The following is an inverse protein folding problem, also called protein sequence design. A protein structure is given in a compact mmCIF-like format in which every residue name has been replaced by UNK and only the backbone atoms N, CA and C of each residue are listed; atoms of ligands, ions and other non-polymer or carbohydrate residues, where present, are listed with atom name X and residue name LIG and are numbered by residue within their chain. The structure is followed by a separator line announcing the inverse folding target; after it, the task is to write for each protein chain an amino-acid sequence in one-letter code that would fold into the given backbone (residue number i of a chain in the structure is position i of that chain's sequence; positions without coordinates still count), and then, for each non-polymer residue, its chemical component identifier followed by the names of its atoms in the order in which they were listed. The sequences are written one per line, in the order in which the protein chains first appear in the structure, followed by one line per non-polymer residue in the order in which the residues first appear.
data_IF_393567029295
#
_entry.id   IF_393567029295
#
_cell.length_a   1.000
_cell.length_b   1.000
_cell.length_c   1.000
_cell.angle_alpha   90.00
_cell.angle_beta   90.00
_cell.angle_gamma   90.00
#
_symmetry.space_group_name_H-M   'P 1'
#
loop_
_entity.id
_entity.type
_entity.pdbx_description
1 polymer ?
#
# COMPACT_ATOMS: atom_id res chain seq x y z
N UNK A 1 84.49 -63.59 14.67
CA UNK A 1 83.67 -64.67 13.61
C UNK A 1 82.51 -64.02 12.61
N UNK A 2 83.07 -64.03 11.36
CA UNK A 2 81.89 -63.18 10.24
C UNK A 2 81.45 -61.72 10.13
N UNK A 3 81.98 -60.56 9.53
CA UNK A 3 81.73 -60.57 7.86
C UNK A 3 80.44 -60.45 8.04
N UNK A 4 80.29 -59.39 7.08
CA UNK A 4 81.24 -58.29 6.09
C UNK A 4 80.67 -57.33 5.72
N UNK A 5 80.76 -55.63 5.68
CA UNK A 5 81.00 -54.75 4.59
C UNK A 5 79.94 -54.25 3.99
N UNK A 6 79.72 -53.00 3.98
CA UNK A 6 80.50 -51.74 3.25
C UNK A 6 80.06 -52.35 1.67
N UNK A 7 79.30 -51.28 1.00
CA UNK A 7 79.59 -49.96 0.12
C UNK A 7 78.58 -49.80 -0.38
N UNK A 8 78.28 -47.98 -1.27
CA UNK A 8 79.08 -47.24 -1.44
C UNK A 8 78.26 -45.55 -1.66
N UNK A 9 78.68 -44.82 -1.58
CA UNK A 9 78.38 -43.60 -2.10
C UNK A 9 77.58 -42.98 -3.16
N UNK A 10 76.82 -42.17 -3.09
CA UNK A 10 77.73 -40.72 -4.06
C UNK A 10 76.86 -39.24 -3.38
N UNK A 11 77.84 -38.38 -3.81
CA UNK A 11 77.92 -37.06 -2.98
C UNK A 11 76.91 -36.25 -3.89
N UNK A 12 76.37 -34.96 -3.93
CA UNK A 12 76.23 -33.96 -4.77
C UNK A 12 75.09 -34.06 -5.56
N UNK A 13 74.35 -33.25 -5.79
CA UNK A 13 74.23 -31.31 -5.58
C UNK A 13 72.91 -30.37 -5.70
N UNK A 14 72.64 -29.37 -5.02
CA UNK A 14 71.99 -28.71 -5.64
C UNK A 14 70.81 -28.48 -6.13
N UNK A 15 69.18 -28.62 -6.09
CA UNK A 15 68.39 -27.78 -6.35
C UNK A 15 67.21 -26.96 -5.35
N UNK A 16 67.50 -26.07 -5.43
CA UNK A 16 66.49 -24.95 -4.79
C UNK A 16 65.48 -25.28 -5.91
N UNK A 17 64.00 -26.11 -5.20
CA UNK A 17 62.70 -26.16 -5.93
C UNK A 17 61.60 -25.42 -4.72
N UNK A 18 61.18 -23.90 -5.20
CA UNK A 18 60.17 -23.62 -4.21
C UNK A 18 59.22 -24.23 -4.24
N UNK A 19 59.23 -24.69 -3.72
CA UNK A 19 57.35 -25.54 -3.71
C UNK A 19 55.90 -24.63 -3.60
N UNK A 20 56.46 -23.54 -4.97
CA UNK A 20 55.08 -22.68 -4.81
C UNK A 20 53.59 -23.24 -4.99
N UNK A 21 53.03 -23.33 -3.23
CA UNK A 21 52.29 -23.88 -2.61
C UNK A 21 50.74 -23.09 -3.76
N UNK A 22 50.56 -24.31 -4.13
CA UNK A 22 49.21 -23.71 -5.03
C UNK A 22 48.24 -23.98 -4.08
N UNK A 23 48.11 -22.77 -3.49
CA UNK A 23 46.61 -22.58 -2.89
C UNK A 23 45.60 -22.07 -4.11
N UNK A 24 45.25 -23.03 -4.79
CA UNK A 24 43.93 -22.97 -5.04
C UNK A 24 43.00 -22.58 -4.52
N UNK A 25 42.67 -21.51 -3.46
CA UNK A 25 41.50 -21.07 -2.70
C UNK A 25 40.37 -21.43 -3.55
N UNK A 26 39.36 -21.82 -3.47
CA UNK A 26 38.03 -21.52 -4.10
C UNK A 26 37.93 -20.46 -4.11
N UNK A 27 37.91 -19.12 -5.32
CA UNK A 27 37.37 -18.03 -5.50
C UNK A 27 36.12 -18.25 -4.93
N UNK A 28 36.04 -17.37 -3.85
CA UNK A 28 34.65 -17.44 -3.17
C UNK A 28 33.86 -16.99 -4.22
N UNK A 29 33.62 -17.02 -5.01
CA UNK A 29 32.26 -16.55 -6.20
C UNK A 29 31.17 -16.02 -5.50
N UNK A 30 31.87 -14.34 -5.73
CA UNK A 30 31.40 -13.45 -4.92
C UNK A 30 29.64 -13.76 -5.31
N UNK A 31 28.70 -13.91 -4.50
CA UNK A 31 27.40 -14.30 -4.85
C UNK A 31 27.00 -13.17 -6.08
N UNK A 32 26.67 -13.95 -7.01
CA UNK A 32 26.36 -13.31 -8.35
C UNK A 32 25.08 -12.14 -7.81
N UNK A 33 24.92 -11.01 -7.91
CA UNK A 33 24.58 -9.56 -7.60
C UNK A 33 23.15 -10.10 -8.80
N UNK A 34 21.88 -10.34 -7.80
CA UNK A 34 20.61 -10.64 -8.47
C UNK A 34 20.05 -9.31 -8.43
N UNK A 35 19.64 -8.94 -9.33
CA UNK A 35 18.88 -7.38 -9.72
C UNK A 35 17.26 -8.10 -10.10
N UNK A 36 16.32 -6.86 -9.60
CA UNK A 36 14.90 -7.06 -10.05
C UNK A 36 14.83 -6.38 -10.52
N UNK A 37 13.93 -6.20 -11.95
CA UNK A 37 12.51 -4.79 -12.32
C UNK A 37 11.16 -4.56 -12.13
N UNK A 38 11.04 -3.32 -12.29
CA UNK A 38 9.95 -2.79 -11.99
C UNK A 38 9.06 -1.78 -12.76
N UNK A 39 7.97 -2.28 -13.56
CA UNK A 39 7.22 -1.39 -14.71
C UNK A 39 6.16 -1.03 -14.57
N UNK A 40 5.32 0.11 -15.15
CA UNK A 40 3.90 0.20 -14.49
C UNK A 40 3.68 0.96 -15.97
N UNK A 41 1.78 0.63 -16.03
CA UNK A 41 1.33 1.32 -17.53
C UNK A 41 1.34 3.09 -16.38
N UNK A 42 0.72 3.28 -17.78
CA UNK A 42 0.71 5.12 -17.95
C UNK A 42 -0.24 5.73 -17.09
N UNK A 43 -1.09 4.91 -16.48
CA UNK A 43 -2.36 5.54 -15.50
C UNK A 43 -1.65 4.72 -14.35
N UNK A 44 -0.30 4.46 -14.13
CA UNK A 44 -0.02 3.33 -12.84
C UNK A 44 -0.66 2.15 -12.52
N UNK A 45 -1.81 1.64 -13.36
CA UNK A 45 -2.73 0.91 -12.54
C UNK A 45 -2.63 -0.38 -12.19
N UNK A 46 -1.33 -1.12 -13.19
CA UNK A 46 -0.88 -2.37 -12.28
C UNK A 46 0.64 -2.02 -12.20
N UNK A 47 1.24 -2.82 -11.34
CA UNK A 47 2.75 -3.27 -11.41
C UNK A 47 2.91 -4.15 -11.80
N UNK A 48 4.12 -4.63 -12.67
CA UNK A 48 4.62 -5.27 -13.38
C UNK A 48 6.18 -5.26 -12.97
N UNK A 49 6.56 -6.60 -12.91
CA UNK A 49 8.12 -7.24 -12.61
C UNK A 49 8.60 -8.17 -13.22
N UNK A 50 9.79 -8.67 -13.08
CA UNK A 50 10.79 -9.47 -13.26
C UNK A 50 11.60 -9.75 -12.27
N UNK A 51 11.86 -10.87 -11.84
CA UNK A 51 12.82 -11.30 -10.88
C UNK A 51 13.32 -12.73 -11.20
N UNK A 52 14.87 -13.19 -11.14
CA UNK A 52 15.84 -12.52 -10.98
C UNK A 52 16.51 -11.92 -12.62
N UNK A 53 17.43 -11.26 -12.46
CA UNK A 53 17.85 -10.68 -13.72
C UNK A 53 19.49 -10.58 -13.28
N UNK A 54 20.35 -10.47 -14.53
CA UNK A 54 21.77 -10.15 -14.12
C UNK A 54 22.41 -8.71 -13.97
N UNK A 55 21.57 -7.83 -14.56
CA UNK A 55 22.12 -6.68 -14.14
C UNK A 55 20.84 -5.35 -14.24
N UNK A 56 21.01 -4.26 -13.64
CA UNK A 56 20.14 -3.59 -13.62
C UNK A 56 19.08 -2.93 -14.99
N UNK A 57 20.32 -2.58 -16.02
CA UNK A 57 19.56 -2.31 -17.19
C UNK A 57 18.31 -3.52 -17.91
N UNK A 58 18.69 -4.62 -17.81
CA UNK A 58 18.61 -6.18 -18.18
C UNK A 58 16.87 -6.06 -17.64
N UNK A 59 17.19 -5.99 -16.24
CA UNK A 59 15.75 -5.79 -15.23
C UNK A 59 14.56 -4.58 -15.60
N UNK A 60 15.53 -3.75 -15.99
CA UNK A 60 14.33 -2.89 -16.06
C UNK A 60 13.98 -2.48 -17.87
N UNK A 61 14.13 -3.37 -18.70
CA UNK A 61 14.08 -3.70 -20.06
C UNK A 61 13.33 -4.62 -20.05
N UNK A 62 13.38 -5.74 -19.27
CA UNK A 62 12.88 -7.48 -19.13
C UNK A 62 11.53 -6.65 -18.51
N UNK A 63 11.23 -5.92 -17.40
CA UNK A 63 10.05 -5.40 -17.07
C UNK A 63 9.67 -4.50 -17.98
N UNK A 64 10.00 -3.73 -18.22
CA UNK A 64 9.01 -3.29 -19.45
C UNK A 64 8.29 -4.22 -20.55
N UNK A 65 8.84 -4.97 -20.87
CA UNK A 65 8.66 -6.51 -21.63
C UNK A 65 7.40 -6.89 -21.20
N UNK A 66 7.97 -7.49 -19.79
CA UNK A 66 6.49 -8.08 -19.16
C UNK A 66 5.60 -6.80 -19.20
N UNK A 67 5.30 -5.80 -19.15
CA UNK A 67 3.84 -4.71 -19.03
C UNK A 67 3.48 -4.50 -19.73
N UNK A 68 4.30 -5.37 -21.22
CA UNK A 68 3.86 -4.95 -22.54
C UNK A 68 3.29 -6.24 -22.98
N UNK A 69 3.80 -7.37 -22.67
CA UNK A 69 3.42 -8.70 -22.70
C UNK A 69 1.60 -8.77 -22.23
N UNK A 70 1.64 -8.39 -20.91
CA UNK A 70 0.60 -8.26 -20.07
C UNK A 70 -0.22 -7.30 -19.96
N UNK A 71 0.05 -6.74 -21.60
CA UNK A 71 -1.19 -5.72 -22.41
C UNK A 71 -1.26 -3.99 -21.75
N UNK A 72 -0.19 -4.14 -20.84
CA UNK A 72 -0.07 -2.64 -20.60
C UNK A 72 0.35 -1.65 -21.64
N UNK A 73 -0.51 -0.41 -21.63
CA UNK A 73 -0.26 1.08 -22.30
C UNK A 73 0.85 2.07 -21.70
N UNK A 74 1.23 2.21 -22.62
CA UNK A 74 2.62 3.41 -22.13
C UNK A 74 3.14 2.92 -20.79
N UNK A 75 3.99 1.45 -20.96
CA UNK A 75 4.66 1.39 -19.80
C UNK A 75 5.98 1.98 -19.74
N UNK A 76 5.87 2.21 -18.11
CA UNK A 76 7.28 3.32 -17.98
C UNK A 76 8.06 2.39 -16.83
N UNK A 77 9.40 2.41 -17.00
CA UNK A 77 10.36 1.44 -15.61
C UNK A 77 10.32 2.45 -14.39
N UNK A 78 9.58 1.77 -13.32
CA UNK A 78 9.58 2.80 -12.05
C UNK A 78 10.98 2.55 -11.40
N UNK A 79 11.77 1.17 -11.49
CA UNK A 79 12.90 1.29 -10.49
C UNK A 79 13.23 0.09 -11.26
N UNK A 80 14.59 -0.15 -10.99
CA UNK A 80 15.47 -1.60 -10.62
C UNK A 80 15.56 -1.65 -9.15
N UNK A 81 15.93 -3.14 -8.64
CA UNK A 81 16.91 -2.89 -7.48
C UNK A 81 17.68 -4.09 -7.20
N UNK A 82 18.33 -4.35 -6.20
CA UNK A 82 18.96 -5.57 -6.29
C UNK A 82 19.31 -5.79 -4.68
N UNK A 83 19.76 -7.21 -4.77
CA UNK A 83 19.77 -8.08 -3.51
C UNK A 83 19.58 -7.26 -2.20
N UNK A 84 18.21 -6.87 -2.42
CA UNK A 84 16.93 -6.55 -1.84
C UNK A 84 15.76 -6.44 -1.77
N UNK A 85 14.76 -5.83 -1.19
CA UNK A 85 13.42 -6.13 -1.47
C UNK A 85 13.08 -4.55 -1.99
N UNK A 86 11.93 -4.33 -2.40
CA UNK A 86 11.10 -3.40 -3.41
C UNK A 86 9.90 -3.46 -3.33
N UNK A 87 8.77 -2.53 -2.78
CA UNK A 87 7.23 -2.38 -3.27
C UNK A 87 7.10 -1.15 -3.64
N UNK A 88 5.72 -0.65 -4.13
CA UNK A 88 5.07 0.59 -4.03
C UNK A 88 3.93 0.41 -3.22
N UNK A 89 4.02 1.19 -2.71
CA UNK A 89 2.57 2.38 -1.63
C UNK A 89 1.95 2.90 -2.84
N UNK A 90 0.05 2.79 -3.00
CA UNK A 90 -0.17 3.86 -4.05
C UNK A 90 -1.13 4.32 -3.19
N UNK A 91 -1.69 5.92 -3.86
CA UNK A 91 -2.82 6.79 -2.91
C UNK A 91 -3.50 6.66 -3.86
N UNK A 92 -5.05 7.28 -3.53
CA UNK A 92 -6.43 7.48 -3.94
C UNK A 92 -6.11 8.37 -5.36
N UNK A 93 -5.51 8.74 -5.54
CA UNK A 93 -5.16 9.87 -7.52
C UNK A 93 -4.15 8.76 -7.90
N UNK A 94 -3.63 7.54 -7.77
CA UNK A 94 -3.12 6.89 -8.20
C UNK A 94 -1.36 7.02 -8.49
N UNK A 95 -0.65 8.07 -7.74
CA UNK A 95 0.65 8.30 -7.22
C UNK A 95 1.39 6.93 -6.76
N UNK A 96 2.59 6.75 -7.16
CA UNK A 96 2.97 5.54 -6.28
C UNK A 96 4.51 6.02 -5.20
N UNK A 97 4.67 5.84 -4.30
CA UNK A 97 5.80 5.65 -3.32
C UNK A 97 6.29 4.35 -2.95
N UNK A 98 7.89 4.47 -3.29
CA UNK A 98 8.58 3.31 -3.47
C UNK A 98 9.30 2.81 -1.91
N UNK A 99 9.41 1.82 -1.46
CA UNK A 99 10.20 1.40 -0.52
C UNK A 99 11.22 0.37 -0.51
N UNK A 100 12.30 0.70 -0.58
CA UNK A 100 13.22 -0.38 -0.62
C UNK A 100 13.82 -0.75 0.73
N UNK A 101 14.43 -1.68 1.01
CA UNK A 101 15.08 -2.56 1.95
C UNK A 101 15.16 -3.57 2.04
N UNK A 102 16.34 -4.33 2.54
CA UNK A 102 17.13 -5.38 2.75
C UNK A 102 15.59 -6.68 3.60
N UNK A 103 14.93 -6.03 4.48
CA UNK A 103 13.77 -6.56 4.84
C UNK A 103 12.68 -6.19 4.28
N UNK A 104 11.97 -7.33 3.43
CA UNK A 104 10.74 -7.13 3.15
C UNK A 104 9.51 -6.39 4.07
N UNK A 105 9.29 -6.31 5.08
CA UNK A 105 8.91 -5.93 6.21
C UNK A 105 9.04 -4.32 5.98
N UNK A 106 10.57 -3.93 6.66
CA UNK A 106 11.13 -2.54 6.41
C UNK A 106 10.68 -2.05 4.69
N UNK A 107 10.48 -2.60 3.65
CA UNK A 107 10.53 -2.15 2.63
C UNK A 107 8.92 -1.74 2.47
N UNK A 108 7.89 -2.41 2.98
CA UNK A 108 6.57 -2.06 3.09
C UNK A 108 6.21 -1.13 3.74
N UNK A 109 7.26 -0.84 5.08
CA UNK A 109 6.70 -0.04 5.81
C UNK A 109 7.05 1.34 5.96
N UNK A 110 8.81 1.52 4.62
CA UNK A 110 9.30 2.55 4.35
C UNK A 110 7.80 3.30 2.70
N UNK A 111 7.80 2.27 2.13
CA UNK A 111 6.52 2.48 1.13
C UNK A 111 5.33 3.39 1.99
N UNK A 112 4.30 2.38 2.30
CA UNK A 112 3.24 3.25 3.24
C UNK A 112 3.75 4.20 3.88
N UNK A 113 4.95 4.35 4.66
CA UNK A 113 5.39 5.86 5.43
C UNK A 113 5.55 7.01 4.45
N UNK A 114 5.57 6.40 3.47
CA UNK A 114 5.96 7.72 2.13
C UNK A 114 4.76 8.14 1.39
N UNK A 115 3.90 7.01 1.45
CA UNK A 115 2.52 7.53 0.84
C UNK A 115 2.16 8.31 1.87
N UNK A 116 1.49 7.66 3.10
CA UNK A 116 1.02 8.54 3.97
C UNK A 116 1.61 10.04 4.11
N UNK A 117 3.09 10.48 3.83
CA UNK A 117 2.88 11.93 4.37
C UNK A 117 2.96 12.28 2.97
N UNK A 118 3.13 12.41 1.63
CA UNK A 118 2.73 12.42 0.75
C UNK A 118 1.43 12.45 0.41
N UNK A 119 0.28 12.24 1.06
CA UNK A 119 -0.93 12.01 0.80
C UNK A 119 -1.82 12.90 1.58
N UNK A 120 -2.33 13.89 1.61
CA UNK A 120 -2.98 14.40 2.82
C UNK A 120 -4.35 13.77 3.09
N UNK A 121 -4.77 13.12 1.69
CA UNK A 121 -6.10 12.20 2.20
C UNK A 121 -5.90 10.55 2.83
N UNK A 122 -4.75 10.00 2.87
CA UNK A 122 -4.30 9.22 2.99
C UNK A 122 -4.05 8.08 2.74
N UNK A 123 -5.26 7.87 1.71
CA UNK A 123 -6.02 6.25 1.07
C UNK A 123 -4.66 6.05 0.48
N UNK A 124 -3.89 4.87 1.59
CA UNK A 124 -2.86 4.27 1.24
C UNK A 124 -2.74 2.88 1.26
N UNK A 125 -2.41 2.60 0.15
CA UNK A 125 -2.16 0.45 -0.14
C UNK A 125 -1.05 0.32 -0.45
N UNK A 126 -0.44 -0.98 0.00
CA UNK A 126 0.74 -1.31 -1.21
C UNK A 126 0.17 -1.87 -2.31
N UNK A 127 1.06 -2.05 -3.41
CA UNK A 127 0.76 -3.02 -4.82
C UNK A 127 0.41 -3.85 -5.06
N UNK A 128 1.42 -4.33 -4.36
CA UNK A 128 1.65 -5.93 -4.31
C UNK A 128 2.26 -6.30 -2.81
N UNK A 129 2.72 -7.62 -3.10
CA UNK A 129 3.85 -7.92 -1.45
C UNK A 129 5.21 -7.45 -1.62
N UNK A 130 6.17 -7.54 -1.05
CA UNK A 130 7.68 -6.74 -1.07
C UNK A 130 7.88 -7.96 -2.29
N UNK A 131 8.96 -7.07 -3.06
CA UNK A 131 9.44 -8.00 -4.06
C UNK A 131 11.19 -8.13 -3.83
N UNK A 132 11.35 -9.31 -3.37
CA UNK A 132 12.78 -9.53 -2.85
C UNK A 132 13.64 -10.46 -3.77
N UNK A 133 14.94 -10.12 -4.41
CA UNK A 133 15.71 -10.65 -4.91
C UNK A 133 17.13 -10.98 -4.08
N UNK A 134 18.06 -12.09 -4.39
CA UNK A 134 19.00 -11.75 -3.52
C UNK A 134 19.41 -13.36 -2.44
N UNK A 135 20.79 -13.98 -2.86
CA UNK A 135 20.96 -14.44 -2.17
C UNK A 135 20.26 -15.25 -0.25
N UNK A 136 20.11 -13.89 0.18
CA UNK A 136 19.41 -14.34 1.74
C UNK A 136 17.90 -14.47 1.73
N UNK A 137 17.21 -14.34 0.47
CA UNK A 137 15.81 -14.77 0.49
C UNK A 137 15.50 -15.84 0.58
N UNK A 138 14.11 -16.36 1.24
CA UNK A 138 13.89 -17.84 1.34
C UNK A 138 12.94 -17.91 -0.38
N UNK A 139 12.51 -19.49 -0.71
CA UNK A 139 11.98 -19.51 -2.15
C UNK A 139 10.05 -19.16 -1.76
N UNK A 140 9.93 -18.75 -0.21
CA UNK A 140 8.49 -18.13 0.07
C UNK A 140 8.56 -16.36 0.28
N UNK A 141 9.35 -15.79 0.74
CA UNK A 141 9.61 -14.37 0.07
C UNK A 141 9.62 -13.99 -1.14
N UNK A 142 10.12 -14.98 -1.98
CA UNK A 142 10.60 -14.77 -3.42
C UNK A 142 9.14 -14.76 -4.40
N UNK A 143 8.44 -15.77 -3.93
CA UNK A 143 7.03 -16.64 -4.27
C UNK A 143 5.61 -15.78 -3.66
N UNK A 144 6.13 -15.05 -2.65
CA UNK A 144 4.73 -13.86 -1.76
C UNK A 144 4.26 -13.07 -2.61
N UNK A 145 4.88 -12.38 -3.82
CA UNK A 145 4.21 -11.62 -4.67
C UNK A 145 3.50 -12.00 -5.30
N UNK A 146 3.55 -13.44 -6.20
CA UNK A 146 2.68 -14.41 -7.16
C UNK A 146 1.61 -14.94 -6.65
N UNK A 147 1.78 -15.29 -5.19
CA UNK A 147 0.95 -16.50 -4.40
C UNK A 147 -0.70 -14.89 -3.40
N UNK A 148 0.42 -14.06 -3.33
CA UNK A 148 -0.70 -13.48 -2.38
C UNK A 148 -2.06 -12.87 -3.23
N UNK A 149 -3.14 -13.45 -2.28
CA UNK A 149 -5.10 -12.95 -2.69
C UNK A 149 -4.71 -11.39 -2.42
N UNK A 150 -5.70 -10.66 -2.71
CA UNK A 150 -6.13 -9.23 -2.54
C UNK A 150 -6.27 -8.61 -0.97
N UNK A 151 -6.95 -10.12 0.01
CA UNK A 151 -7.11 -10.14 1.25
C UNK A 151 -5.91 -9.86 2.15
N UNK A 152 -4.60 -10.82 1.35
CA UNK A 152 -3.45 -10.98 2.41
C UNK A 152 -2.25 -9.44 2.22
N UNK A 153 -2.93 -8.67 1.01
CA UNK A 153 -2.61 -7.35 0.39
C UNK A 153 -2.94 -5.96 1.13
N UNK A 154 -4.09 -6.61 1.38
CA UNK A 154 -4.83 -5.68 2.21
C UNK A 154 -4.66 -5.60 3.72
N UNK A 155 -4.67 -7.23 4.28
CA UNK A 155 -3.91 -7.25 5.66
C UNK A 155 -2.60 -6.53 6.21
N UNK A 156 -1.56 -7.19 4.99
CA UNK A 156 -0.34 -6.08 5.25
C UNK A 156 -0.62 -4.93 5.12
N UNK A 157 -1.43 -4.41 4.18
CA UNK A 157 -1.17 -2.73 4.38
C UNK A 157 -2.19 -1.95 5.20
N UNK A 158 -2.97 -3.12 5.98
CA UNK A 158 -3.56 -2.01 7.20
C UNK A 158 -2.98 -2.20 8.42
N UNK A 159 -2.45 -3.52 8.89
CA UNK A 159 -0.96 -3.56 9.81
C UNK A 159 -0.09 -2.68 9.62
N UNK A 160 0.26 -2.14 8.46
CA UNK A 160 1.63 -1.47 7.91
C UNK A 160 1.07 0.32 8.34
N UNK A 161 -0.65 0.71 8.01
CA UNK A 161 -1.24 1.85 7.63
C UNK A 161 -1.80 2.19 8.92
N UNK A 162 -1.01 2.48 9.86
CA UNK A 162 -1.99 3.37 10.99
C UNK A 162 -2.77 4.19 11.24
N UNK A 163 -3.03 4.95 9.75
CA UNK A 163 -3.78 6.27 9.53
C UNK A 163 -5.13 5.53 9.89
N UNK A 164 -5.88 6.61 10.53
CA UNK A 164 -7.35 6.51 10.68
C UNK A 164 -7.94 7.22 9.96
N UNK A 165 -9.46 7.03 9.28
CA UNK A 165 -10.24 7.81 8.65
C UNK A 165 -11.37 8.35 9.06
N UNK A 166 -10.99 9.30 9.79
CA UNK A 166 -12.34 9.97 10.34
C UNK A 166 -13.29 10.64 9.51
N UNK A 167 -14.49 10.55 9.07
CA UNK A 167 -15.81 11.28 8.99
C UNK A 167 -16.29 12.41 10.05
N UNK A 168 -16.72 13.44 9.75
CA UNK A 168 -17.21 14.49 10.56
C UNK A 168 -18.60 14.86 9.45
N UNK A 169 -19.91 15.17 10.24
CA UNK A 169 -20.97 15.55 10.01
C UNK A 169 -21.21 17.52 10.90
N UNK A 170 -21.63 17.94 10.22
CA UNK A 170 -22.54 19.74 10.43
C UNK A 170 -23.17 20.36 9.91
N UNK A 171 -24.04 20.71 10.60
CA UNK A 171 -25.07 21.32 10.00
C UNK A 171 -25.01 22.74 10.05
N UNK A 172 -25.28 23.59 9.49
CA UNK A 172 -25.21 25.03 9.19
C UNK A 172 -26.54 25.69 9.56
N UNK A 173 -26.53 27.05 9.88
CA UNK A 173 -27.75 28.02 10.34
C UNK A 173 -28.94 27.57 9.29
N UNK A 174 -29.06 27.44 8.53
CA UNK A 174 -29.99 27.04 7.26
C UNK A 174 -30.47 25.52 7.56
N UNK A 175 -29.53 24.66 8.16
CA UNK A 175 -30.03 23.03 8.22
C UNK A 175 -29.81 22.25 7.37
N UNK A 176 -28.56 22.99 6.12
CA UNK A 176 -27.86 22.42 5.59
C UNK A 176 -26.83 21.32 5.97
N UNK A 177 -27.19 19.90 5.87
CA UNK A 177 -26.07 18.95 6.85
C UNK A 177 -24.45 19.43 5.36
N UNK A 178 -23.62 19.21 6.03
CA UNK A 178 -22.03 19.59 5.54
C UNK A 178 -21.48 18.29 6.09
N UNK A 179 -20.12 17.92 5.10
CA UNK A 179 -19.66 16.53 5.63
C UNK A 179 -18.46 16.15 4.91
N UNK A 180 -17.16 15.72 6.12
CA UNK A 180 -15.85 15.88 5.45
C UNK A 180 -15.22 14.64 6.09
N UNK A 181 -15.06 13.53 5.12
CA UNK A 181 -14.32 12.24 5.03
C UNK A 181 -12.99 12.09 4.88
N UNK A 182 -12.58 10.75 5.70
CA UNK A 182 -10.99 10.60 5.29
C UNK A 182 -10.02 11.59 6.24
N UNK A 183 -10.17 11.81 6.87
CA UNK A 183 -9.38 12.57 7.70
C UNK A 183 -8.66 11.70 8.89
N UNK A 184 -7.07 12.22 9.23
CA UNK A 184 -6.06 11.08 9.92
C UNK A 184 -6.77 11.09 11.67
N UNK A 185 -7.61 11.83 12.31
CA UNK A 185 -7.96 11.81 13.04
C UNK A 185 -9.46 12.75 13.28
N UNK A 186 -9.99 12.51 14.66
CA UNK A 186 -11.37 13.12 14.65
C UNK A 186 -10.89 14.44 14.81
N UNK A 187 -10.79 15.32 15.24
CA UNK A 187 -10.02 16.73 15.35
C UNK A 187 -9.87 17.22 13.96
N UNK A 188 -9.23 16.65 13.14
CA UNK A 188 -9.20 17.46 11.90
C UNK A 188 -10.12 17.10 11.46
N UNK A 189 -10.70 16.30 10.84
CA UNK A 189 -12.11 15.76 10.34
C UNK A 189 -13.25 16.73 10.82
N UNK A 190 -13.45 17.27 12.12
CA UNK A 190 -14.21 18.26 12.66
C UNK A 190 -13.91 19.75 12.38
N UNK A 191 -12.46 20.22 12.36
CA UNK A 191 -12.16 21.60 12.96
C UNK A 191 -11.99 21.86 10.71
N UNK A 192 -11.42 21.08 9.82
CA UNK A 192 -11.40 21.63 8.59
C UNK A 192 -12.84 21.51 8.08
N UNK A 193 -13.86 20.80 8.31
CA UNK A 193 -15.15 20.91 8.63
C UNK A 193 -15.62 22.41 8.51
N UNK A 194 -15.52 22.71 9.60
CA UNK A 194 -16.04 24.56 10.17
C UNK A 194 -15.35 25.24 9.74
N UNK A 195 -14.22 25.41 9.63
CA UNK A 195 -13.21 26.01 8.71
C UNK A 195 -14.29 26.62 6.57
N UNK A 196 -15.23 25.21 6.98
CA UNK A 196 -15.48 25.67 5.04
C UNK A 196 -16.09 26.64 5.37
N UNK A 197 -16.14 28.02 4.19
CA UNK A 197 -16.95 28.79 4.04
C UNK A 197 -18.49 28.44 4.36
N UNK A 198 -18.75 27.61 4.15
CA UNK A 198 -20.82 27.31 4.16
C UNK A 198 -20.69 26.81 5.50
N UNK A 199 -19.96 26.76 6.17
CA UNK A 199 -19.90 26.10 7.54
C UNK A 199 -19.43 27.15 8.37
N UNK A 200 -20.00 28.51 8.15
CA UNK A 200 -20.05 29.54 9.02
C UNK A 200 -21.31 29.19 10.18
N UNK A 201 -21.25 29.23 11.44
CA UNK A 201 -22.50 29.20 12.51
C UNK A 201 -22.69 27.87 12.37
N UNK A 202 -21.83 26.65 11.31
CA UNK A 202 -22.01 25.05 11.94
C UNK A 202 -22.06 24.82 13.18
N UNK A 203 -23.18 23.70 13.83
CA UNK A 203 -22.74 22.85 14.90
C UNK A 203 -22.48 21.35 14.44
N UNK A 204 -21.43 20.53 14.75
CA UNK A 204 -21.53 19.30 15.19
C UNK A 204 -22.60 18.69 15.39
N UNK A 205 -22.73 17.68 14.63
CA UNK A 205 -23.79 16.74 14.41
C UNK A 205 -23.54 15.18 15.29
N UNK A 206 -22.04 15.22 14.41
CA UNK A 206 -21.25 13.68 14.87
C UNK A 206 -19.98 13.36 14.18
N UNK A 207 -19.30 12.52 14.28
CA UNK A 207 -18.03 12.22 14.07
C UNK A 207 -17.96 10.80 13.90
N UNK A 208 -17.59 10.49 12.88
CA UNK A 208 -17.14 8.40 12.70
C UNK A 208 -15.97 8.17 12.11
N UNK A 209 -16.05 6.56 12.29
CA UNK A 209 -14.40 6.12 11.64
C UNK A 209 -15.06 4.53 11.37
N UNK A 210 -14.68 4.04 10.56
CA UNK A 210 -15.25 3.01 10.14
C UNK A 210 -16.40 2.53 10.21
N UNK A 211 -17.05 3.29 9.69
CA UNK A 211 -18.82 3.36 9.78
C UNK A 211 -19.34 4.08 8.40
N UNK A 212 -20.73 3.98 8.03
CA UNK A 212 -21.37 4.84 7.48
C UNK A 212 -22.69 5.78 8.64
N UNK A 213 -22.58 7.11 7.69
CA UNK A 213 -24.39 7.68 8.26
C UNK A 213 -24.71 8.06 7.51
N UNK A 214 -26.17 7.59 7.32
CA UNK A 214 -27.32 7.66 6.67
C UNK A 214 -27.47 9.03 7.16
N UNK A 215 -28.04 9.75 5.90
CA UNK A 215 -28.33 11.21 6.32
C UNK A 215 -29.42 12.06 5.55
N UNK A 216 -30.63 12.11 6.14
CA UNK A 216 -32.08 12.08 5.68
C UNK A 216 -32.95 13.55 6.35
N UNK A 217 -33.84 13.67 5.57
CA UNK A 217 -34.55 14.84 5.56
C UNK A 217 -36.19 14.91 5.00
N UNK A 218 -36.84 15.65 5.68
CA UNK A 218 -38.21 15.64 4.96
C UNK A 218 -37.68 16.60 3.20
N UNK A 219 -38.52 15.99 2.56
CA UNK A 219 -38.18 16.67 0.91
C UNK A 219 -39.04 17.91 1.20
N UNK A 220 -37.94 19.26 1.07
CA UNK A 220 -38.83 20.87 1.30
C UNK A 220 -38.28 21.23 2.58
N UNK A 221 -38.29 20.46 3.38
CA UNK A 221 -37.91 21.14 4.58
C UNK A 221 -36.30 22.05 4.90
N UNK A 222 -36.23 23.13 5.73
CA UNK A 222 -35.58 24.11 5.83
C UNK A 222 -35.27 24.43 7.46
N UNK A 223 -34.29 24.69 7.70
CA UNK A 223 -34.13 25.07 8.85
C UNK A 223 -33.43 23.71 9.85
N UNK A 224 -32.52 24.61 11.07
CA UNK A 224 -31.79 23.41 11.88
C UNK A 224 -32.71 22.30 12.43
N UNK A 225 -32.33 21.03 12.57
CA UNK A 225 -33.15 20.16 13.07
C UNK A 225 -33.90 19.19 12.34
N UNK A 226 -33.90 20.04 11.24
CA UNK A 226 -35.00 18.81 10.26
C UNK A 226 -34.47 17.65 9.72
N UNK A 227 -32.94 17.45 10.05
CA UNK A 227 -31.94 16.13 10.23
C UNK A 227 -31.76 15.48 10.70
N UNK A 228 -32.09 14.01 10.38
CA UNK A 228 -31.97 12.66 11.00
C UNK A 228 -30.57 11.82 10.24
N UNK A 229 -29.93 11.18 11.20
CA UNK A 229 -28.81 10.62 11.32
C UNK A 229 -29.02 9.15 11.67
N UNK A 230 -28.26 8.07 10.91
CA UNK A 230 -28.54 6.73 11.83
C UNK A 230 -26.51 6.54 11.21
N UNK A 231 -25.87 5.74 12.20
CA UNK A 231 -24.56 5.12 12.11
C UNK A 231 -24.54 3.42 11.94
N UNK A 232 -24.13 2.85 10.97
CA UNK A 232 -24.25 1.90 10.82
C UNK A 232 -22.85 1.48 9.16
N UNK A 233 -22.29 0.24 9.99
CA UNK A 233 -21.10 0.24 8.73
C UNK A 233 -21.50 0.11 7.35
N UNK A 234 -22.37 -0.92 7.06
CA UNK A 234 -23.07 -0.74 5.51
C UNK A 234 -24.18 0.16 5.10
N UNK A 235 -23.24 0.62 4.03
CA UNK A 235 -23.71 1.78 3.67
C UNK A 235 -25.32 2.19 3.71
N UNK A 236 -25.87 1.06 2.80
CA UNK A 236 -27.48 0.69 2.20
C UNK A 236 -28.16 0.90 3.39
N UNK A 237 -27.75 -0.07 4.87
CA UNK A 237 -28.61 -0.01 6.43
C UNK A 237 -28.30 1.67 6.82
N UNK A 238 -27.22 1.95 6.76
CA UNK A 238 -27.26 3.48 7.33
C UNK A 238 -28.07 4.42 6.70
N UNK A 239 -28.13 4.42 5.46
CA UNK A 239 -29.13 4.99 4.65
C UNK A 239 -30.79 5.33 4.97
N UNK A 240 -31.15 3.28 5.13
CA UNK A 240 -32.55 3.65 5.06
C UNK A 240 -32.96 3.49 6.13
N UNK A 241 -32.08 3.36 7.33
CA UNK A 241 -32.48 3.83 9.13
C UNK A 241 -32.53 5.02 8.70
N UNK A 242 -31.70 6.05 8.71
CA UNK A 242 -31.82 7.03 8.52
C UNK A 242 -33.20 8.02 7.81
N UNK A 243 -33.57 7.02 6.91
CA UNK A 243 -34.65 7.23 6.10
C UNK A 243 -36.03 6.98 7.19
N UNK A 244 -36.04 5.95 7.77
CA UNK A 244 -37.06 5.25 8.77
C UNK A 244 -37.58 6.48 9.74
N UNK A 245 -36.10 6.36 10.23
CA UNK A 245 -36.27 7.55 11.61
C UNK A 245 -36.91 8.87 10.75
N UNK A 246 -36.64 9.69 9.61
CA UNK A 246 -36.76 10.56 9.09
C UNK A 246 -38.63 10.61 8.81
N UNK A 247 -38.73 9.56 8.82
CA UNK A 247 -40.01 9.09 7.87
C UNK A 247 -41.11 9.01 9.34
N UNK A 248 -40.25 8.21 10.20
CA UNK A 248 -41.43 8.21 11.42
C UNK A 248 -41.62 9.32 12.28
N UNK A 249 -40.60 10.05 13.00
CA UNK A 249 -40.33 11.47 13.30
C UNK A 249 -41.25 12.69 12.42
N UNK A 250 -41.13 12.40 11.65
CA UNK A 250 -42.26 13.89 10.87
C UNK A 250 -43.30 13.17 10.54
N UNK A 251 -43.67 12.06 10.07
CA UNK A 251 -44.80 11.72 9.34
C UNK A 251 -44.98 11.77 7.73
N UNK A 252 -43.83 12.32 7.47
CA UNK A 252 -43.92 12.40 6.10
C UNK A 252 -43.21 11.43 5.26
N UNK A 253 -43.63 10.70 4.07
CA UNK A 253 -43.52 9.79 3.72
C UNK A 253 -42.68 10.39 2.76
N UNK A 254 -42.18 11.41 2.29
CA UNK A 254 -41.31 12.17 1.75
C UNK A 254 -39.91 12.44 1.85
N UNK A 255 -39.80 11.58 2.61
CA UNK A 255 -37.97 11.72 3.55
C UNK A 255 -36.95 11.35 2.46
N UNK A 256 -36.13 12.20 2.01
CA UNK A 256 -35.35 11.68 1.43
C UNK A 256 -33.46 11.42 2.05
N UNK A 257 -32.81 10.59 1.53
CA UNK A 257 -31.47 10.37 2.24
C UNK A 257 -30.86 10.10 1.21
N UNK A 258 -29.06 10.37 1.76
CA UNK A 258 -28.08 9.84 1.29
C UNK A 258 -27.39 9.18 2.18
N UNK A 259 -25.92 8.24 2.34
CA UNK A 259 -24.85 8.07 2.86
C UNK A 259 -23.88 8.82 2.49
N UNK A 260 -22.90 9.05 3.64
CA UNK A 260 -21.18 9.19 3.95
C UNK A 260 -20.49 7.91 4.75
N UNK A 261 -20.01 7.34 3.73
CA UNK A 261 -18.45 6.41 4.50
C UNK A 261 -17.28 7.16 4.72
N UNK A 262 -16.51 6.53 6.19
CA UNK A 262 -14.84 6.97 6.14
C UNK A 262 -14.67 5.78 7.05
N UNK A 263 -13.73 5.06 6.36
CA UNK A 263 -13.50 4.22 7.41
C UNK A 263 -12.26 3.58 6.05
N UNK A 264 -11.18 2.83 6.74
CA UNK A 264 -10.74 1.88 5.50
C UNK A 264 -11.52 0.72 4.95
N UNK A 265 -12.31 0.58 5.20
CA UNK A 265 -13.48 -0.62 4.32
C UNK A 265 -13.97 0.21 3.49
N UNK A 266 -13.85 1.20 3.08
CA UNK A 266 -14.67 2.42 2.45
C UNK A 266 -13.64 3.21 1.14
N UNK A 267 -12.11 2.81 1.11
CA UNK A 267 -11.14 3.36 0.73
C UNK A 267 -11.41 3.59 -0.59
N UNK A 268 -11.73 2.39 -1.47
CA UNK A 268 -12.10 2.30 -2.79
C UNK A 268 -13.66 2.61 -3.37
N UNK A 269 -14.13 3.48 -2.10
CA UNK A 269 -15.81 3.79 -2.41
C UNK A 269 -16.59 3.24 -1.84
N UNK A 270 -17.89 2.74 -1.99
CA UNK A 270 -18.87 2.40 -1.57
C UNK A 270 -20.33 2.71 -2.25
N UNK A 271 -20.98 1.44 -1.97
CA UNK A 271 -22.69 1.58 -3.09
C UNK A 271 -23.38 2.91 -1.62
N UNK A 272 -23.99 4.01 -2.60
CA UNK A 272 -24.38 5.19 -2.73
C UNK A 272 -23.28 6.03 -2.77
N UNK A 273 -22.27 5.96 -3.11
CA UNK A 273 -21.28 6.83 -3.20
C UNK A 273 -21.44 7.90 -4.22
N UNK A 274 -21.79 9.39 -4.26
CA UNK A 274 -22.51 9.67 -5.31
C UNK A 274 -24.26 9.96 -5.38
N UNK A 275 -24.66 8.97 -5.06
CA UNK A 275 -25.87 9.49 -5.02
C UNK A 275 -27.05 10.22 -4.67
N UNK A 276 -27.54 10.88 -5.86
CA UNK A 276 -28.48 12.45 -5.18
C UNK A 276 -29.26 11.33 -4.29
N UNK A 277 -29.73 12.71 -2.76
CA UNK A 277 -30.47 12.41 -2.14
C UNK A 277 -32.14 11.95 -2.51
N UNK A 278 -32.55 10.72 -2.47
CA UNK A 278 -33.54 10.15 -3.05
C UNK A 278 -34.65 9.61 -2.19
#
# INVERSE_FOLDING_TARGET
MMSARFQFLIRAAFAALALVAGLISPTAHAAEKLYGGIATDGKHSRIFWVLPETDGKAAEAAALAECRKAGGKECKVLSWFSDSCMVYARNSVQDLFPGNSVSPEMAAKKAIRRCTAGSPDGKCRLTTMPLCVGPGYSAADMQAPVKATPADLERLSAKLNQREYWGAIAENEEGGLLYADGYPNENDALSKLLDWEDCKGCRKVLTYTDSCVGLAWPKGAKGRGTNFTALNPDPKTARDESRAACTAKTGSPACVAMVRCSGRPYIDGYAGEGEKPN
#
